data_IF_993639951844
#
_entry.id   IF_993639951844
#
_cell.length_a   1.000
_cell.length_b   1.000
_cell.length_c   1.000
_cell.angle_alpha   90.00
_cell.angle_beta   90.00
_cell.angle_gamma   90.00
#
_symmetry.space_group_name_H-M   'P 1'
#
loop_
_entity.id
_entity.type
_entity.pdbx_description
1 polymer ?
#
# COMPACT_ATOMS: atom_id res chain seq x y z
N UNK A 1 -1.29 -14.84 -9.21
CA UNK A 1 -2.66 -13.93 -9.50
C UNK A 1 -3.01 -15.43 -10.79
N UNK A 2 -4.46 -14.64 -10.66
CA UNK A 2 -5.46 -15.31 -11.12
C UNK A 2 -4.92 -15.75 -12.68
N UNK A 3 -4.97 -15.07 -13.65
CA UNK A 3 -4.36 -14.39 -14.71
C UNK A 3 -3.32 -15.46 -15.41
N UNK A 4 -2.30 -16.39 -14.19
CA UNK A 4 -1.27 -17.44 -15.02
C UNK A 4 -2.01 -18.57 -14.39
N UNK A 5 -2.95 -18.91 -13.92
CA UNK A 5 -3.92 -20.12 -12.97
C UNK A 5 -4.99 -20.15 -14.61
N UNK A 6 -4.92 -18.68 -15.49
CA UNK A 6 -6.20 -19.42 -16.53
C UNK A 6 -4.76 -19.88 -17.63
N UNK A 7 -4.13 -18.65 -17.36
CA UNK A 7 -3.15 -19.00 -18.97
C UNK A 7 -2.56 -20.25 -19.05
N UNK A 8 -2.22 -20.89 -17.58
CA UNK A 8 -1.71 -22.17 -18.31
C UNK A 8 -2.74 -23.24 -17.53
N UNK A 9 -3.91 -23.06 -17.85
CA UNK A 9 -5.16 -23.70 -17.52
C UNK A 9 -4.82 -24.52 -16.34
N UNK A 10 -4.40 -24.17 -15.42
CA UNK A 10 -4.64 -25.40 -14.01
C UNK A 10 -5.91 -25.34 -13.13
N UNK A 11 -6.73 -24.41 -13.99
CA UNK A 11 -8.32 -24.50 -12.68
C UNK A 11 -9.08 -25.92 -13.36
N UNK A 12 -8.31 -26.77 -14.40
CA UNK A 12 -8.73 -28.77 -14.32
C UNK A 12 -7.49 -29.21 -14.50
N UNK A 13 -7.45 -30.74 -14.12
CA UNK A 13 -6.25 -31.04 -13.88
C UNK A 13 -6.16 -32.07 -15.43
N UNK A 14 -4.96 -32.31 -16.17
CA UNK A 14 -4.62 -32.91 -17.23
C UNK A 14 -4.12 -34.08 -16.40
N UNK A 15 -2.75 -34.95 -17.29
CA UNK A 15 -2.05 -35.88 -17.22
C UNK A 15 -0.40 -35.70 -16.62
N UNK A 16 -0.54 -34.91 -16.13
CA UNK A 16 1.22 -34.92 -16.15
C UNK A 16 1.67 -34.61 -14.64
N UNK A 17 2.03 -35.10 -13.59
CA UNK A 17 2.60 -34.35 -12.87
C UNK A 17 4.03 -34.01 -12.95
N UNK A 18 4.24 -33.32 -11.66
CA UNK A 18 5.75 -32.72 -11.92
C UNK A 18 6.11 -32.65 -10.64
N UNK A 19 7.71 -32.68 -10.29
CA UNK A 19 7.91 -32.40 -9.19
C UNK A 19 9.56 -31.38 -9.26
N UNK A 20 9.80 -30.68 -8.70
CA UNK A 20 10.62 -29.69 -8.97
C UNK A 20 11.69 -29.33 -7.29
N UNK A 21 12.25 -28.52 -7.63
CA UNK A 21 12.74 -28.14 -6.27
C UNK A 21 13.02 -26.34 -6.22
N UNK A 22 12.55 -25.74 -7.33
CA UNK A 22 12.60 -24.10 -7.27
C UNK A 22 11.19 -23.88 -7.50
N UNK A 23 10.78 -22.98 -6.86
CA UNK A 23 9.42 -22.62 -6.63
C UNK A 23 9.22 -21.71 -8.10
N UNK A 24 9.95 -20.97 -8.42
CA UNK A 24 9.86 -20.00 -9.99
C UNK A 24 10.04 -20.79 -10.97
N UNK A 25 11.05 -21.61 -10.63
CA UNK A 25 10.99 -22.72 -11.96
C UNK A 25 9.24 -24.12 -11.92
N UNK A 26 8.90 -24.32 -10.79
CA UNK A 26 7.66 -24.51 -10.55
C UNK A 26 6.43 -24.22 -11.54
N UNK A 27 6.41 -22.82 -11.58
CA UNK A 27 5.08 -21.73 -12.16
C UNK A 27 5.94 -22.08 -13.61
N UNK A 28 7.13 -22.14 -13.97
CA UNK A 28 7.61 -22.24 -15.11
C UNK A 28 6.89 -23.47 -16.42
N UNK A 29 7.18 -24.33 -15.34
CA UNK A 29 6.59 -25.89 -15.62
C UNK A 29 5.32 -26.12 -16.53
N UNK A 30 4.66 -25.14 -14.78
CA UNK A 30 2.87 -24.93 -15.61
C UNK A 30 2.72 -24.39 -16.61
N UNK A 31 3.51 -23.64 -16.80
CA UNK A 31 3.54 -22.72 -18.39
C UNK A 31 3.98 -23.41 -19.59
N UNK A 32 4.99 -24.25 -19.71
CA UNK A 32 5.34 -25.30 -20.88
C UNK A 32 4.30 -26.64 -20.88
N UNK A 33 4.45 -27.10 -19.59
CA UNK A 33 3.38 -28.30 -19.47
C UNK A 33 2.07 -27.84 -19.96
N UNK A 34 1.18 -26.58 -20.16
CA UNK A 34 0.19 -26.42 -20.48
C UNK A 34 0.43 -26.53 -22.08
N UNK A 35 1.16 -26.08 -22.13
CA UNK A 35 1.52 -25.72 -23.90
C UNK A 35 1.71 -27.08 -24.47
N UNK A 36 2.60 -27.80 -24.26
CA UNK A 36 2.60 -28.92 -24.67
C UNK A 36 2.08 -30.45 -24.67
N UNK A 37 1.23 -29.94 -23.55
CA UNK A 37 0.59 -31.52 -23.32
C UNK A 37 -1.48 -30.79 -22.68
N UNK A 38 -2.08 -31.77 -22.28
CA UNK A 38 -3.46 -31.79 -21.55
C UNK A 38 -3.91 -30.70 -20.71
N UNK A 39 -1.82 -30.46 -20.06
CA UNK A 39 -1.93 -29.81 -18.36
C UNK A 39 -1.44 -30.60 -17.43
N UNK A 40 -1.40 -30.08 -16.24
CA UNK A 40 -0.90 -30.60 -15.07
C UNK A 40 -1.83 -31.27 -14.14
N UNK A 41 -1.44 -32.56 -13.61
CA UNK A 41 -2.48 -33.28 -12.90
C UNK A 41 -2.06 -32.35 -11.36
N UNK A 42 -0.65 -32.82 -10.87
CA UNK A 42 -0.17 -32.44 -9.49
C UNK A 42 1.26 -31.60 -9.64
N UNK A 43 1.42 -30.82 -9.49
CA UNK A 43 2.56 -30.05 -9.33
C UNK A 43 3.25 -29.83 -7.70
N UNK A 44 4.69 -30.31 -7.84
CA UNK A 44 5.03 -30.22 -6.24
C UNK A 44 6.68 -29.45 -6.33
N UNK A 45 6.96 -28.37 -5.63
CA UNK A 45 7.90 -27.54 -5.09
C UNK A 45 8.71 -28.41 -3.81
N UNK A 46 9.59 -29.23 -3.76
CA UNK A 46 10.16 -29.32 -2.76
C UNK A 46 11.14 -28.49 -2.39
N UNK A 47 11.28 -27.70 -2.38
CA UNK A 47 11.96 -26.54 -2.19
C UNK A 47 13.81 -26.66 -2.51
N UNK A 48 14.37 -25.54 -2.07
CA UNK A 48 16.11 -25.59 -2.49
C UNK A 48 16.90 -25.95 -0.94
N UNK A 49 16.47 -26.09 -0.33
CA UNK A 49 16.68 -26.68 1.15
C UNK A 49 18.10 -27.80 1.00
N UNK A 50 18.71 -28.18 1.58
CA UNK A 50 19.92 -29.18 1.49
C UNK A 50 19.12 -30.41 1.94
N UNK A 51 18.40 -30.65 2.74
CA UNK A 51 17.46 -31.36 3.42
C UNK A 51 15.61 -31.38 3.38
N UNK A 52 15.20 -30.92 2.33
CA UNK A 52 13.58 -30.77 2.17
C UNK A 52 13.00 -31.74 3.30
N UNK A 53 11.65 -31.58 3.78
CA UNK A 53 11.11 -32.44 4.13
C UNK A 53 10.58 -33.69 3.48
N UNK A 54 9.76 -33.36 2.34
CA UNK A 54 9.88 -34.77 1.24
C UNK A 54 10.65 -34.65 0.09
N UNK A 55 11.72 -35.37 0.08
CA UNK A 55 12.58 -35.47 -1.34
C UNK A 55 11.55 -35.75 -2.62
N UNK A 56 12.24 -36.08 -3.82
CA UNK A 56 11.58 -36.31 -5.47
C UNK A 56 11.41 -37.63 -5.20
N UNK A 57 11.90 -38.77 -4.60
CA UNK A 57 11.47 -39.99 -4.89
C UNK A 57 9.96 -39.88 -4.05
N UNK A 58 10.02 -39.71 -2.85
CA UNK A 58 8.41 -39.36 -1.99
C UNK A 58 7.44 -38.84 -3.10
N UNK A 59 7.50 -38.05 -3.66
CA UNK A 59 6.83 -37.52 -4.56
C UNK A 59 6.52 -38.22 -5.85
N UNK A 60 7.41 -39.02 -6.44
CA UNK A 60 7.48 -39.71 -7.76
C UNK A 60 6.91 -41.44 -7.38
N UNK A 61 6.71 -41.80 -6.23
CA UNK A 61 6.33 -43.01 -5.70
C UNK A 61 4.79 -43.03 -5.68
N UNK A 62 4.15 -41.73 -4.96
CA UNK A 62 3.06 -41.26 -5.16
C UNK A 62 2.62 -41.43 -6.66
N UNK A 63 2.70 -40.52 -7.26
CA UNK A 63 2.70 -40.40 -8.54
C UNK A 63 2.70 -41.60 -9.04
N UNK A 64 3.20 -42.55 -9.35
CA UNK A 64 3.64 -43.51 -9.98
C UNK A 64 2.43 -44.93 -9.31
N UNK A 65 1.54 -44.21 -8.19
CA UNK A 65 0.56 -44.93 -7.53
C UNK A 65 -0.69 -44.48 -7.83
N UNK A 66 -0.65 -43.16 -8.22
CA UNK A 66 -1.71 -42.48 -8.88
C UNK A 66 -2.29 -42.45 -10.15
N UNK A 67 -3.47 -43.70 -10.48
CA UNK A 67 -3.89 -43.88 -11.56
C UNK A 67 -4.10 -42.83 -12.17
N UNK A 68 -4.38 -41.60 -11.97
CA UNK A 68 -4.75 -40.00 -12.86
C UNK A 68 -3.28 -39.65 -13.79
N UNK A 69 -2.57 -40.11 -13.17
CA UNK A 69 -0.96 -39.85 -13.51
C UNK A 69 -0.38 -40.53 -14.75
N UNK A 70 -0.36 -39.87 -16.09
CA UNK A 70 0.17 -40.75 -17.05
C UNK A 70 1.07 -40.41 -17.43
N UNK A 71 2.23 -39.17 -16.64
CA UNK A 71 3.54 -38.64 -17.50
C UNK A 71 4.34 -37.81 -15.85
N UNK A 72 5.00 -38.42 -15.69
CA UNK A 72 5.66 -37.53 -14.24
C UNK A 72 7.41 -36.76 -15.08
N UNK A 73 7.42 -35.01 -14.77
CA UNK A 73 8.57 -34.87 -14.80
C UNK A 73 9.15 -34.55 -13.28
N UNK A 74 10.22 -34.42 -13.59
CA UNK A 74 11.11 -34.44 -12.57
C UNK A 74 12.29 -33.38 -13.28
N UNK A 75 12.40 -31.74 -12.58
CA UNK A 75 13.11 -31.03 -12.81
C UNK A 75 14.21 -31.20 -11.43
N UNK A 76 15.57 -30.97 -11.55
CA UNK A 76 16.48 -31.23 -10.54
C UNK A 76 16.99 -29.64 -10.57
N UNK A 77 18.21 -29.72 -10.15
CA UNK A 77 18.80 -28.44 -9.45
C UNK A 77 19.58 -27.99 -10.69
N UNK A 78 19.43 -25.87 -11.06
CA UNK A 78 20.33 -25.48 -11.48
C UNK A 78 21.56 -24.90 -10.59
N UNK A 79 22.34 -25.03 -10.85
CA UNK A 79 23.09 -24.48 -9.95
C UNK A 79 23.53 -23.62 -9.38
N UNK A 80 22.76 -22.57 -8.85
CA UNK A 80 22.95 -21.38 -8.05
C UNK A 80 21.93 -20.60 -7.33
N UNK A 81 22.39 -20.21 -6.29
CA UNK A 81 21.13 -19.49 -5.51
C UNK A 81 20.28 -20.70 -4.41
N UNK A 82 20.17 -21.25 -4.52
CA UNK A 82 19.57 -22.52 -3.41
C UNK A 82 20.69 -22.97 -2.57
N UNK A 83 20.44 -23.68 -1.14
CA UNK A 83 21.02 -23.87 -0.23
C UNK A 83 21.81 -24.73 -0.11
N UNK A 84 20.80 -25.69 -1.05
CA UNK A 84 21.66 -27.52 -1.61
C UNK A 84 22.46 -27.54 -2.55
N UNK A 85 22.26 -25.87 -3.17
CA UNK A 85 22.70 -26.13 -4.30
C UNK A 85 24.58 -26.44 -4.60
N UNK A 86 25.30 -26.80 -4.03
CA UNK A 86 26.81 -26.94 -3.88
C UNK A 86 26.89 -28.32 -4.49
N UNK A 87 28.02 -28.42 -5.17
CA UNK A 87 28.46 -30.12 -5.80
C UNK A 87 29.24 -30.66 -4.77
N UNK A 88 29.33 -31.36 -3.48
CA UNK A 88 30.50 -31.70 -2.93
C UNK A 88 31.64 -32.95 -3.71
N UNK A 89 30.62 -33.55 -4.56
CA UNK A 89 31.16 -34.76 -5.34
C UNK A 89 31.08 -34.77 -6.74
N UNK A 90 31.68 -35.37 -7.92
CA UNK A 90 31.78 -35.08 -8.98
C UNK A 90 29.86 -35.80 -9.68
N UNK A 91 29.83 -36.89 -8.78
CA UNK A 91 28.59 -37.61 -8.48
C UNK A 91 27.47 -36.30 -8.36
N UNK A 92 27.75 -35.54 -7.71
CA UNK A 92 26.57 -34.63 -7.52
C UNK A 92 26.55 -32.92 -8.57
N UNK A 93 26.71 -33.48 -9.65
CA UNK A 93 26.87 -32.71 -10.71
C UNK A 93 25.86 -32.92 -11.26
N UNK A 94 25.44 -31.70 -11.96
CA UNK A 94 24.21 -31.97 -12.75
C UNK A 94 24.42 -32.68 -14.28
N UNK A 95 25.61 -32.61 -14.26
CA UNK A 95 25.85 -33.46 -15.83
C UNK A 95 26.01 -34.82 -15.47
N UNK A 96 27.17 -35.33 -14.07
CA UNK A 96 26.89 -36.85 -13.55
C UNK A 96 25.26 -37.51 -13.79
N UNK A 97 24.32 -36.34 -12.82
CA UNK A 97 23.45 -36.75 -12.44
C UNK A 97 21.81 -37.27 -14.29
N UNK A 98 22.61 -35.89 -14.81
CA UNK A 98 21.44 -36.45 -15.95
C UNK A 98 21.99 -37.27 -17.18
N UNK A 99 23.38 -37.69 -17.07
CA UNK A 99 23.94 -39.13 -17.74
C UNK A 99 23.78 -40.26 -16.78
N UNK A 100 23.39 -40.17 -15.27
CA UNK A 100 22.87 -41.63 -14.99
C UNK A 100 21.57 -41.73 -15.40
N UNK A 101 20.61 -40.48 -15.05
CA UNK A 101 18.86 -41.07 -15.56
C UNK A 101 19.05 -41.25 -17.17
N UNK A 102 19.58 -40.42 -17.95
CA UNK A 102 19.66 -41.50 -19.39
C UNK A 102 20.00 -42.50 -19.55
N UNK A 103 20.99 -43.36 -18.36
CA UNK A 103 21.39 -44.58 -18.73
C UNK A 103 20.15 -45.41 -17.98
N UNK A 104 19.40 -45.18 -17.43
CA UNK A 104 18.63 -45.44 -16.44
C UNK A 104 17.16 -45.64 -17.22
N UNK A 105 17.08 -45.14 -18.81
CA UNK A 105 15.96 -45.20 -19.66
C UNK A 105 15.11 -43.95 -19.00
N UNK A 106 15.38 -43.04 -18.45
CA UNK A 106 14.41 -41.50 -17.94
C UNK A 106 14.60 -40.59 -19.69
N UNK A 107 13.84 -40.26 -20.13
CA UNK A 107 13.74 -39.22 -21.04
C UNK A 107 14.77 -37.75 -20.59
N UNK A 108 15.89 -37.66 -20.88
CA UNK A 108 16.63 -36.75 -20.44
C UNK A 108 17.04 -35.78 -21.95
N UNK A 109 16.68 -34.14 -21.94
CA UNK A 109 17.48 -33.65 -23.12
C UNK A 109 18.34 -32.89 -23.02
N UNK A 110 18.66 -32.69 -24.14
CA UNK A 110 20.15 -31.50 -24.23
C UNK A 110 20.38 -30.78 -23.67
N UNK A 111 18.75 -30.06 -23.21
CA UNK A 111 18.81 -28.53 -22.77
C UNK A 111 17.67 -28.06 -21.98
N UNK A 112 17.63 -27.02 -21.46
CA UNK A 112 16.55 -26.49 -20.90
C UNK A 112 15.33 -25.92 -21.73
N UNK A 113 16.02 -25.84 -22.53
CA UNK A 113 15.18 -25.29 -23.85
C UNK A 113 14.31 -26.16 -24.05
N UNK A 114 15.05 -26.88 -24.83
CA UNK A 114 14.64 -28.66 -25.28
C UNK A 114 13.52 -29.22 -24.42
N UNK A 115 13.46 -28.69 -23.36
CA UNK A 115 12.16 -29.65 -22.04
C UNK A 115 11.12 -29.71 -22.88
N UNK A 116 10.32 -28.32 -23.30
CA UNK A 116 9.33 -29.05 -24.03
C UNK A 116 9.11 -30.09 -24.96
N UNK A 117 9.71 -29.95 -25.76
CA UNK A 117 10.32 -30.47 -26.98
C UNK A 117 9.82 -32.11 -26.33
N UNK A 118 11.06 -32.44 -25.69
CA UNK A 118 11.15 -34.10 -24.76
C UNK A 118 9.41 -34.28 -24.19
N UNK A 119 8.61 -33.07 -23.03
CA UNK A 119 7.75 -33.44 -22.64
C UNK A 119 6.38 -33.96 -23.80
N UNK A 120 6.43 -32.76 -25.14
CA UNK A 120 5.37 -32.69 -25.80
C UNK A 120 5.46 -34.47 -26.87
N UNK A 121 6.88 -34.70 -27.04
CA UNK A 121 7.08 -36.16 -27.73
C UNK A 121 6.55 -37.32 -26.97
N UNK A 122 6.74 -37.03 -25.37
CA UNK A 122 6.12 -38.28 -24.77
C UNK A 122 4.91 -38.42 -24.44
N UNK A 123 4.22 -37.07 -24.60
CA UNK A 123 3.14 -36.84 -24.23
C UNK A 123 2.26 -37.55 -25.86
N UNK A 124 2.54 -37.19 -26.73
CA UNK A 124 1.96 -38.08 -27.94
C UNK A 124 1.91 -39.12 -28.68
N UNK A 125 2.94 -39.90 -27.82
CA UNK A 125 3.68 -40.96 -27.85
C UNK A 125 2.11 -41.79 -26.87
N UNK A 126 1.92 -41.27 -25.80
CA UNK A 126 0.79 -41.69 -24.91
C UNK A 126 -0.34 -41.45 -25.58
N UNK A 127 -0.61 -40.34 -25.95
CA UNK A 127 -2.00 -40.71 -26.59
C UNK A 127 -2.35 -41.24 -28.03
N UNK A 128 -0.80 -41.39 -28.54
CA UNK A 128 -0.74 -42.32 -29.78
C UNK A 128 -1.08 -43.94 -28.85
N UNK A 129 -0.64 -44.21 -27.87
CA UNK A 129 -1.10 -45.42 -27.56
C UNK A 129 -2.33 -45.75 -26.75
N UNK A 130 -2.90 -44.89 -26.74
CA UNK A 130 -4.61 -44.62 -25.99
C UNK A 130 -4.60 -44.43 -24.77
N UNK A 131 -3.28 -44.27 -23.90
CA UNK A 131 -3.15 -44.20 -22.50
C UNK A 131 -3.47 -42.50 -21.75
N UNK A 132 -3.04 -42.24 -22.65
CA UNK A 132 -3.94 -40.79 -22.50
C UNK A 132 -4.86 -40.38 -23.71
N UNK A 133 -6.42 -40.18 -22.85
CA UNK A 133 -7.35 -39.77 -23.84
C UNK A 133 -7.98 -38.45 -23.24
N UNK A 134 -7.15 -37.30 -24.24
CA UNK A 134 -7.36 -36.15 -23.51
C UNK A 134 -8.92 -35.53 -23.50
N UNK A 135 -9.64 -35.04 -22.14
CA UNK A 135 -10.68 -35.08 -22.02
C UNK A 135 -11.63 -33.35 -22.63
N UNK A 136 -12.61 -33.08 -22.60
CA UNK A 136 -12.71 -31.69 -23.74
C UNK A 136 -12.85 -30.52 -22.92
N UNK A 137 -12.36 -29.46 -22.95
CA UNK A 137 -12.32 -28.09 -22.72
C UNK A 137 -13.89 -27.45 -21.80
N UNK A 138 -13.85 -27.73 -20.63
CA UNK A 138 -14.86 -26.40 -19.54
C UNK A 138 -14.29 -25.52 -19.39
N UNK A 139 -15.39 -24.33 -19.88
CA UNK A 139 -14.75 -22.87 -19.87
C UNK A 139 -15.22 -22.60 -18.18
N UNK A 140 -13.82 -22.30 -16.95
CA UNK A 140 -13.77 -22.00 -15.93
C UNK A 140 -15.20 -21.22 -15.38
N UNK A 141 -15.45 -21.17 -14.36
CA UNK A 141 -15.93 -20.26 -13.78
C UNK A 141 -15.70 -18.62 -13.81
N UNK A 142 -16.59 -17.89 -14.60
CA UNK A 142 -15.99 -16.05 -14.74
C UNK A 142 -16.01 -15.55 -13.20
N UNK A 143 -14.50 -14.83 -12.64
CA UNK A 143 -14.18 -14.33 -11.14
C UNK A 143 -14.50 -12.67 -12.28
N UNK A 144 -14.89 -11.74 -11.31
CA UNK A 144 -14.63 -10.14 -11.24
C UNK A 144 -13.31 -9.87 -11.05
N UNK A 145 -12.85 -8.93 -12.32
CA UNK A 145 -11.45 -8.29 -11.85
C UNK A 145 -11.54 -7.72 -10.71
N UNK A 146 -10.55 -7.66 -9.76
CA UNK A 146 -10.44 -6.88 -8.59
C UNK A 146 -10.20 -5.40 -8.78
N UNK A 147 -10.97 -4.90 -7.93
CA UNK A 147 -11.64 -2.99 -8.18
C UNK A 147 -9.56 -1.92 -7.80
N UNK A 148 -8.74 -2.69 -7.47
CA UNK A 148 -7.62 -2.30 -6.74
C UNK A 148 -7.02 -2.47 -8.61
N UNK A 149 -6.88 -3.60 -9.17
CA UNK A 149 -6.19 -3.89 -10.23
C UNK A 149 -7.28 -3.08 -11.78
N UNK A 150 -8.58 -3.37 -11.30
CA UNK A 150 -9.00 -2.36 -12.84
C UNK A 150 -9.09 -0.54 -12.85
N UNK A 151 -8.73 -0.33 -10.87
CA UNK A 151 -8.80 1.37 -11.10
C UNK A 151 -7.16 1.81 -11.13
N UNK A 152 -6.18 1.19 -10.99
CA UNK A 152 -4.86 1.66 -10.81
C UNK A 152 -4.76 1.94 -12.71
N UNK A 153 -4.83 3.57 -12.24
CA UNK A 153 -3.99 4.24 -13.57
C UNK A 153 -2.94 4.54 -13.28
N UNK A 154 -2.38 4.44 -14.93
CA UNK A 154 -0.89 5.22 -14.58
C UNK A 154 -0.59 6.63 -14.31
N UNK A 155 0.19 6.44 -13.11
CA UNK A 155 0.61 7.80 -12.58
C UNK A 155 1.67 8.72 -13.32
N UNK A 156 1.57 8.40 -14.46
CA UNK A 156 2.75 8.68 -15.10
C UNK A 156 2.56 10.09 -15.08
N UNK A 157 3.00 11.02 -13.89
CA UNK A 157 3.46 12.71 -13.84
C UNK A 157 4.79 12.30 -13.09
N UNK A 158 5.55 11.92 -13.50
CA UNK A 158 7.12 12.10 -13.96
C UNK A 158 7.67 12.52 -14.73
N UNK A 159 7.56 13.66 -15.80
CA UNK A 159 8.83 14.16 -16.70
C UNK A 159 9.49 13.20 -17.07
N UNK A 160 9.29 13.21 -18.64
CA UNK A 160 10.29 12.94 -19.77
C UNK A 160 11.69 13.63 -19.34
N UNK A 161 12.53 12.10 -19.32
CA UNK A 161 13.77 12.66 -19.62
C UNK A 161 14.82 11.54 -19.14
N UNK A 162 14.98 10.96 -20.14
CA UNK A 162 15.81 9.49 -20.04
C UNK A 162 16.37 8.82 -18.59
N UNK A 163 15.21 7.31 -19.07
CA UNK A 163 16.25 6.14 -18.98
C UNK A 163 15.25 4.94 -19.41
N UNK A 164 15.93 3.87 -19.78
CA UNK A 164 15.74 2.90 -20.55
C UNK A 164 15.59 1.49 -20.11
N UNK A 165 14.86 1.50 -18.89
CA UNK A 165 14.36 0.34 -18.08
C UNK A 165 13.19 0.58 -17.46
N UNK A 166 11.95 0.63 -18.41
CA UNK A 166 10.81 0.10 -18.25
C UNK A 166 10.57 -0.83 -17.23
N UNK A 167 10.39 -0.62 -15.75
CA UNK A 167 9.98 -1.54 -14.87
C UNK A 167 8.22 -1.69 -15.24
N UNK A 168 8.03 -2.57 -16.12
CA UNK A 168 6.64 -3.24 -16.35
C UNK A 168 5.99 -3.86 -14.51
N UNK A 169 5.35 -3.03 -14.32
CA UNK A 169 3.90 -2.83 -13.52
C UNK A 169 3.25 -2.10 -13.62
N UNK A 170 2.51 -1.63 -14.85
CA UNK A 170 1.98 -0.64 -15.40
C UNK A 170 0.46 -1.34 -15.38
N UNK A 171 -0.22 -1.15 -14.20
CA UNK A 171 -2.12 -1.30 -13.84
C UNK A 171 -2.54 -0.78 -14.88
N UNK A 172 -4.06 -1.17 -15.38
CA UNK A 172 -4.89 -0.93 -16.58
C UNK A 172 -5.27 0.39 -16.68
N UNK A 173 -5.56 1.19 -15.88
CA UNK A 173 -6.53 2.09 -16.25
C UNK A 173 -8.30 2.05 -16.25
N UNK A 174 -8.93 0.60 -16.14
CA UNK A 174 -9.74 0.43 -16.90
C UNK A 174 -11.42 1.14 -15.77
N UNK A 175 -11.17 1.36 -14.78
CA UNK A 175 -12.45 2.36 -14.48
C UNK A 175 -11.74 3.15 -14.22
N UNK A 176 -12.90 4.45 -13.61
CA UNK A 176 -12.31 5.58 -12.75
C UNK A 176 -13.35 6.10 -11.44
N UNK A 177 -12.99 6.02 -10.55
CA UNK A 177 -13.75 6.47 -9.32
C UNK A 177 -13.56 8.02 -9.06
N UNK A 178 -14.26 8.58 -8.76
CA UNK A 178 -14.06 9.75 -8.64
C UNK A 178 -13.91 10.25 -6.60
N UNK A 179 -13.07 11.02 -6.20
CA UNK A 179 -12.30 11.30 -4.59
C UNK A 179 -13.59 11.57 -4.60
N UNK A 180 -14.32 11.04 -3.23
CA UNK A 180 -15.08 11.27 -2.03
C UNK A 180 -14.72 12.95 -1.23
N UNK A 181 -13.38 12.90 -1.17
CA UNK A 181 -12.96 14.06 -0.29
C UNK A 181 -11.73 14.71 -1.20
N UNK A 182 -11.33 15.97 -0.36
CA UNK A 182 -10.73 16.60 -1.39
C UNK A 182 -9.71 16.97 0.19
N UNK A 183 -8.34 17.32 0.04
CA UNK A 183 -7.57 17.96 1.09
C UNK A 183 -6.82 18.46 0.34
N UNK A 184 -6.01 19.30 1.10
CA UNK A 184 -5.15 20.24 0.22
C UNK A 184 -3.75 20.86 1.18
N UNK A 185 -4.09 20.50 2.64
CA UNK A 185 -3.12 21.17 3.91
C UNK A 185 -2.17 20.43 4.10
N UNK A 186 -2.12 19.06 3.44
CA UNK A 186 -0.87 17.85 3.82
C UNK A 186 -1.26 17.19 3.07
N UNK A 187 0.07 15.99 3.00
CA UNK A 187 0.36 14.60 2.14
C UNK A 187 1.02 14.07 2.77
N UNK A 188 0.59 12.70 3.03
CA UNK A 188 1.41 11.78 3.85
C UNK A 188 1.75 10.40 2.70
N UNK A 189 1.10 10.22 1.83
CA UNK A 189 0.84 9.18 0.97
C UNK A 189 3.18 8.93 0.21
N UNK A 190 3.43 10.27 0.29
CA UNK A 190 4.98 10.17 -0.67
C UNK A 190 5.64 9.34 0.22
N UNK A 191 7.06 9.70 0.05
CA UNK A 191 8.47 9.13 1.00
C UNK A 191 8.48 10.05 2.43
N UNK A 192 7.49 11.64 1.89
CA UNK A 192 8.15 12.22 2.99
C UNK A 192 7.01 12.96 3.32
N UNK A 193 6.52 13.91 4.52
CA UNK A 193 5.56 14.05 5.22
C UNK A 193 5.16 15.93 4.63
N UNK A 194 4.25 16.18 3.86
CA UNK A 194 4.03 17.60 3.12
C UNK A 194 3.34 18.31 3.65
N UNK A 195 3.56 19.44 4.13
CA UNK A 195 2.80 20.65 4.83
C UNK A 195 2.45 21.57 3.78
N UNK A 196 1.58 21.89 3.30
CA UNK A 196 1.29 22.36 2.11
C UNK A 196 2.30 23.06 1.10
N UNK A 197 3.11 21.69 0.83
CA UNK A 197 3.64 21.61 -0.67
C UNK A 197 5.11 21.96 0.22
N UNK A 198 5.46 21.83 1.62
CA UNK A 198 6.50 22.28 2.13
C UNK A 198 7.08 21.07 2.69
N UNK A 199 8.45 20.09 2.40
CA UNK A 199 8.71 19.03 3.08
C UNK A 199 9.34 19.15 4.66
N UNK A 200 8.38 18.02 5.34
CA UNK A 200 8.92 18.09 6.75
C UNK A 200 10.21 18.62 7.10
N UNK A 201 11.33 17.93 6.56
CA UNK A 201 12.34 18.33 6.73
C UNK A 201 12.90 19.59 6.23
N UNK A 202 12.42 20.38 5.27
CA UNK A 202 12.74 21.86 5.23
C UNK A 202 11.74 22.57 6.43
N UNK A 203 10.86 22.06 6.87
CA UNK A 203 10.51 23.02 8.14
C UNK A 203 11.12 22.96 9.29
N UNK A 204 12.12 22.00 9.45
CA UNK A 204 12.78 22.20 10.63
C UNK A 204 14.19 22.84 10.41
N UNK A 205 14.65 22.95 8.92
CA UNK A 205 15.86 22.99 8.10
C UNK A 205 15.86 24.88 8.20
N UNK A 206 14.74 25.17 8.14
CA UNK A 206 13.79 26.58 7.96
C UNK A 206 13.86 27.10 9.57
N UNK A 207 13.43 26.60 10.60
CA UNK A 207 13.30 26.94 12.00
C UNK A 207 12.15 27.71 12.21
N UNK A 208 11.40 27.14 11.22
CA UNK A 208 9.43 28.04 10.99
C UNK A 208 9.03 28.24 12.27
N UNK A 209 8.88 27.20 13.28
CA UNK A 209 8.17 27.37 14.72
C UNK A 209 6.77 26.40 14.39
N UNK A 210 6.21 26.34 15.55
CA UNK A 210 4.81 26.14 15.72
C UNK A 210 4.32 27.15 15.33
N UNK A 211 4.26 28.20 15.08
CA UNK A 211 3.46 29.59 14.61
C UNK A 211 3.72 29.72 12.71
N UNK A 212 5.05 28.73 12.17
CA UNK A 212 5.09 28.66 11.02
C UNK A 212 4.15 27.36 10.10
N UNK A 213 4.81 26.28 11.23
CA UNK A 213 3.52 24.98 10.66
C UNK A 213 1.95 25.56 10.52
N UNK A 214 1.46 25.93 11.48
CA UNK A 214 -0.11 26.98 11.74
C UNK A 214 -0.32 27.38 10.49
N UNK A 215 1.14 28.46 10.21
CA UNK A 215 1.10 29.34 8.86
C UNK A 215 0.23 28.05 7.66
N UNK A 216 1.44 27.21 7.39
CA UNK A 216 1.10 26.08 6.44
C UNK A 216 -0.08 25.33 6.34
N UNK A 217 -0.54 24.75 7.62
CA UNK A 217 -1.72 24.26 7.96
C UNK A 217 -2.97 24.86 7.72
N UNK A 218 -3.20 25.66 8.37
CA UNK A 218 -4.38 26.87 8.62
C UNK A 218 -4.95 27.59 7.34
N UNK A 219 -3.19 28.10 6.52
CA UNK A 219 -3.39 29.28 5.62
C UNK A 219 -2.55 28.99 4.47
N UNK A 220 -2.40 28.02 4.28
CA UNK A 220 -1.27 27.26 3.10
C UNK A 220 -0.24 28.43 2.50
N UNK A 221 0.38 28.83 3.47
CA UNK A 221 1.19 29.89 3.44
C UNK A 221 2.11 29.87 4.30
N UNK A 222 3.53 30.22 3.91
CA UNK A 222 4.92 30.34 4.78
C UNK A 222 4.65 32.18 5.01
N UNK A 223 4.26 31.93 6.24
CA UNK A 223 4.23 33.24 7.02
C UNK A 223 5.67 34.05 7.34
N UNK A 224 5.83 34.98 7.28
CA UNK A 224 7.01 35.95 7.92
C UNK A 224 7.25 35.43 8.83
N UNK A 225 8.83 35.34 9.70
CA UNK A 225 8.71 35.16 10.70
C UNK A 225 8.06 35.95 12.15
N UNK A 226 8.10 37.23 11.59
CA UNK A 226 7.47 38.06 12.61
C UNK A 226 5.75 37.58 13.11
N UNK A 227 5.36 37.57 12.39
CA UNK A 227 4.05 36.46 12.05
C UNK A 227 3.23 35.29 12.50
N UNK A 228 4.51 34.52 12.36
CA UNK A 228 5.13 32.90 13.01
C UNK A 228 5.45 33.59 14.13
N UNK A 229 6.48 34.14 15.03
CA UNK A 229 6.03 34.83 16.49
C UNK A 229 4.90 35.05 16.84
N UNK A 230 4.34 36.16 16.17
CA UNK A 230 3.13 36.81 16.89
C UNK A 230 2.29 35.23 17.12
N UNK A 231 2.21 34.59 16.49
CA UNK A 231 0.68 33.60 16.61
C UNK A 231 1.25 32.92 17.77
N UNK A 232 2.22 32.49 17.93
CA UNK A 232 3.24 31.99 19.10
C UNK A 232 2.96 32.48 20.13
N UNK A 233 2.89 34.11 20.30
CA UNK A 233 2.82 34.61 21.58
C UNK A 233 1.12 34.88 21.75
N UNK A 234 0.44 35.28 20.70
CA UNK A 234 -1.12 34.81 20.86
C UNK A 234 -1.76 33.25 21.59
N UNK A 235 -0.86 32.16 21.44
CA UNK A 235 -0.79 30.77 21.58
C UNK A 235 -0.46 31.03 23.53
N UNK A 236 0.47 31.84 23.55
CA UNK A 236 1.29 31.69 24.92
C UNK A 236 0.16 32.56 25.98
N UNK A 237 -0.32 33.95 25.37
CA UNK A 237 -0.98 34.65 26.21
C UNK A 237 -2.49 34.00 26.52
N UNK A 238 -3.14 33.43 25.83
CA UNK A 238 -4.35 32.80 25.85
C UNK A 238 -4.23 31.70 26.62
N UNK A 239 -3.10 30.69 26.80
CA UNK A 239 -2.91 29.07 27.55
C UNK A 239 -3.58 29.06 28.54
N UNK A 240 -3.55 29.75 29.69
CA UNK A 240 -4.53 29.66 31.08
C UNK A 240 -5.09 31.09 30.98
N UNK A 241 -6.21 31.26 31.62
CA UNK A 241 -6.68 32.45 32.46
C UNK A 241 -7.64 31.71 33.56
N UNK A 242 -6.95 30.99 34.53
CA UNK A 242 -7.34 30.21 35.84
C UNK A 242 -8.61 29.25 36.12
N UNK A 243 -9.00 28.46 36.84
CA UNK A 243 -10.08 27.49 36.46
C UNK A 243 -11.13 28.09 37.06
N UNK A 244 -11.06 29.23 37.17
CA UNK A 244 -12.68 30.01 37.37
C UNK A 244 -13.45 30.13 35.61
N UNK A 245 -12.95 30.51 34.98
CA UNK A 245 -13.22 30.51 33.49
C UNK A 245 -14.39 28.97 33.30
N UNK A 246 -15.37 29.25 32.26
CA UNK A 246 -16.34 28.22 32.22
C UNK A 246 -15.60 26.87 31.48
N UNK A 247 -15.02 27.12 30.25
CA UNK A 247 -14.02 26.04 30.00
C UNK A 247 -13.11 25.08 30.38
N UNK A 248 -12.42 26.06 32.04
CA UNK A 248 -11.26 25.31 33.12
C UNK A 248 -12.22 24.76 34.11
N UNK A 249 -13.23 25.27 34.21
CA UNK A 249 -14.33 24.69 35.34
C UNK A 249 -14.78 23.28 35.27
N UNK A 250 -15.14 22.86 33.97
CA UNK A 250 -15.73 21.56 32.97
C UNK A 250 -14.45 20.82 32.99
N UNK A 251 -13.84 21.26 33.26
CA UNK A 251 -13.03 20.12 32.19
C UNK A 251 -11.83 19.93 34.06
N UNK A 252 -12.35 20.53 34.76
CA UNK A 252 -11.98 19.91 36.08
C UNK A 252 -12.98 18.96 36.44
N UNK A 253 -14.33 19.53 36.35
CA UNK A 253 -15.20 18.80 37.11
C UNK A 253 -15.37 17.30 36.14
N UNK A 254 -14.88 16.79 35.21
CA UNK A 254 -15.50 16.06 34.19
C UNK A 254 -13.96 14.66 35.03
N UNK A 255 -12.72 15.40 34.81
CA UNK A 255 -11.55 14.66 35.69
C UNK A 255 -11.79 14.24 36.65
N UNK A 256 -12.38 15.28 37.26
CA UNK A 256 -13.26 15.03 39.01
C UNK A 256 -14.11 13.44 39.39
N UNK A 257 -14.64 13.64 38.03
CA UNK A 257 -16.02 12.37 37.58
C UNK A 257 -15.00 11.03 37.10
N UNK A 258 -13.71 11.46 37.20
CA UNK A 258 -12.95 10.05 36.66
C UNK A 258 -12.88 9.96 35.76
N UNK A 259 -12.64 10.54 34.58
CA UNK A 259 -12.94 10.75 32.58
C UNK A 259 -11.28 11.17 32.34
N UNK A 260 -11.30 10.21 31.58
CA UNK A 260 -9.74 10.23 30.53
C UNK A 260 -9.53 11.95 30.21
N UNK A 261 -8.17 11.93 29.86
CA UNK A 261 -7.62 13.66 29.58
C UNK A 261 -8.42 13.48 28.22
N UNK A 262 -8.97 12.76 26.86
CA UNK A 262 -9.31 13.77 26.02
C UNK A 262 -11.34 13.79 26.56
N UNK A 263 -11.69 13.05 27.69
CA UNK A 263 -12.70 13.54 27.73
C UNK A 263 -12.85 14.88 28.21
N UNK A 264 -12.13 14.77 29.59
CA UNK A 264 -12.33 16.19 30.20
C UNK A 264 -11.39 17.49 28.98
N UNK A 265 -11.07 17.36 28.73
CA UNK A 265 -10.52 18.43 27.61
C UNK A 265 -11.94 19.01 26.96
N UNK A 266 -12.44 18.02 25.84
CA UNK A 266 -13.39 17.92 25.13
C UNK A 266 -14.51 18.74 25.79
N UNK A 267 -15.05 18.41 27.13
CA UNK A 267 -16.27 18.93 27.97
C UNK A 267 -15.77 20.17 28.72
N UNK A 268 -14.51 20.69 28.43
CA UNK A 268 -14.04 21.93 28.67
C UNK A 268 -14.09 23.19 27.53
N UNK A 269 -13.55 22.05 26.18
CA UNK A 269 -13.64 23.14 25.05
C UNK A 269 -15.06 23.31 24.63
N UNK A 270 -15.94 22.30 24.51
CA UNK A 270 -16.88 22.41 24.13
C UNK A 270 -17.91 23.95 24.56
N UNK A 271 -17.60 24.83 26.19
CA UNK A 271 -18.11 25.26 26.11
C UNK A 271 -17.52 26.68 25.71
N UNK A 272 -15.99 26.95 24.38
CA UNK A 272 -16.11 28.09 23.61
C UNK A 272 -16.89 28.26 22.74
N UNK A 273 -17.32 29.31 22.74
CA UNK A 273 -17.83 29.65 21.61
C UNK A 273 -18.84 31.26 22.33
N UNK A 274 -19.63 31.82 21.62
CA UNK A 274 -20.20 32.71 22.03
C UNK A 274 -20.01 33.92 23.31
N UNK A 275 -19.98 33.25 24.27
CA UNK A 275 -19.48 33.80 25.76
C UNK A 275 -18.76 33.44 26.29
N UNK A 276 -17.34 32.36 25.93
CA UNK A 276 -16.87 32.26 26.53
C UNK A 276 -15.64 32.08 25.30
N UNK A 277 -14.84 32.91 25.08
CA UNK A 277 -13.62 32.62 23.87
C UNK A 277 -13.87 33.40 22.61
N UNK A 278 -15.25 33.91 22.32
CA UNK A 278 -15.71 33.96 21.36
C UNK A 278 -15.64 35.90 20.76
N UNK A 279 -14.91 36.57 22.07
CA UNK A 279 -14.68 37.78 22.26
C UNK A 279 -13.32 37.94 20.78
N UNK A 280 -12.76 37.44 20.80
CA UNK A 280 -11.56 37.60 19.81
C UNK A 280 -12.05 38.16 18.42
N UNK A 281 -13.09 36.89 17.83
CA UNK A 281 -13.54 37.02 16.53
C UNK A 281 -14.69 38.45 16.35
N UNK A 282 -15.39 38.00 17.69
CA UNK A 282 -16.23 39.48 17.64
C UNK A 282 -15.71 40.47 17.20
N UNK A 283 -14.64 40.61 18.18
CA UNK A 283 -13.82 41.99 18.05
C UNK A 283 -13.44 42.63 16.57
N UNK A 284 -12.49 41.03 16.29
CA UNK A 284 -11.89 41.33 14.79
C UNK A 284 -12.86 41.65 13.57
N UNK A 285 -14.25 41.19 13.47
CA UNK A 285 -14.94 41.30 12.56
C UNK A 285 -16.03 43.00 13.19
N UNK A 286 -16.31 42.84 14.31
CA UNK A 286 -16.37 44.55 14.92
C UNK A 286 -15.81 45.40 14.22
N UNK A 287 -14.78 45.98 14.70
CA UNK A 287 -13.53 46.55 14.13
C UNK A 287 -12.79 46.63 12.69
N UNK A 288 -13.43 45.15 11.98
CA UNK A 288 -12.84 45.59 10.34
C UNK A 288 -13.83 46.09 10.04
N UNK A 289 -15.78 45.59 10.25
CA UNK A 289 -16.49 46.64 9.42
C UNK A 289 -16.67 47.99 9.76
N UNK A 290 -16.17 48.24 10.78
CA UNK A 290 -16.31 49.94 11.57
C UNK A 290 -14.87 50.24 10.05
N UNK A 291 -13.62 49.98 10.26
CA UNK A 291 -12.67 50.46 9.49
C UNK A 291 -12.92 50.55 8.16
N UNK A 292 -13.66 49.65 7.71
CA UNK A 292 -13.64 48.96 6.21
C UNK A 292 -15.12 49.95 5.59
N UNK A 293 -15.69 50.41 6.51
CA UNK A 293 -16.98 51.33 6.24
C UNK A 293 -16.42 52.68 6.22
N UNK A 294 -15.36 53.53 6.62
CA UNK A 294 -14.64 54.57 6.63
C UNK A 294 -15.09 55.62 7.67
N UNK A 295 -15.84 54.83 8.64
CA UNK A 295 -16.40 55.52 9.63
C UNK A 295 -15.09 55.80 10.94
N UNK A 296 -14.70 57.18 11.14
CA UNK A 296 -14.57 57.66 12.26
C UNK A 296 -14.42 57.12 13.31
N UNK A 297 -13.47 56.65 14.50
CA UNK A 297 -13.46 56.33 15.40
C UNK A 297 -14.69 56.84 16.65
N UNK A 298 -14.76 58.24 16.75
CA UNK A 298 -16.02 58.91 17.68
C UNK A 298 -17.49 58.56 16.99
N UNK A 299 -17.43 58.61 15.32
CA UNK A 299 -18.98 58.07 14.64
C UNK A 299 -18.91 56.71 14.95
N UNK A 300 -17.92 55.60 14.97
CA UNK A 300 -18.21 54.63 15.28
C UNK A 300 -18.83 54.61 16.92
N UNK A 301 -18.47 54.35 17.81
CA UNK A 301 -18.51 54.63 19.40
C UNK A 301 -20.11 55.13 19.29
N UNK A 302 -20.68 56.38 18.76
CA UNK A 302 -21.92 56.92 18.95
C UNK A 302 -22.56 55.95 18.43
N UNK A 303 -22.11 55.42 16.91
CA UNK A 303 -23.08 54.41 16.63
C UNK A 303 -23.28 53.15 17.06
N UNK A 304 -22.44 52.37 17.78
CA UNK A 304 -22.68 51.43 19.14
C UNK A 304 -23.48 51.70 19.80
N UNK A 305 -23.24 53.31 20.70
CA UNK A 305 -24.20 53.67 21.35
C UNK A 305 -25.95 53.75 21.59
N UNK A 306 -25.12 54.53 20.04
CA UNK A 306 -27.02 54.30 19.06
C UNK A 306 -27.67 53.14 19.16
N UNK A 307 -26.74 51.93 18.45
CA UNK A 307 -27.63 50.62 18.63
C UNK A 307 -27.59 50.31 19.82
N UNK A 308 -27.49 50.61 21.50
CA UNK A 308 -27.60 49.66 22.38
C UNK A 308 -26.92 48.52 22.36
N UNK A 309 -25.56 48.93 21.42
CA UNK A 309 -24.22 47.73 21.58
C UNK A 309 -23.09 48.23 22.44
N UNK A 310 -22.64 47.39 22.99
CA UNK A 310 -21.25 47.54 23.91
C UNK A 310 -20.17 46.92 22.63
N UNK A 311 -18.96 47.65 22.82
CA UNK A 311 -18.33 47.32 21.58
C UNK A 311 -17.42 46.33 22.07
N UNK A 312 -17.10 45.05 21.42
CA UNK A 312 -16.37 43.93 21.66
C UNK A 312 -15.16 44.15 21.81
N UNK A 313 -14.52 43.40 22.59
CA UNK A 313 -12.91 43.75 22.92
C UNK A 313 -12.51 45.19 23.89
N UNK A 314 -13.29 45.90 24.11
CA UNK A 314 -13.38 46.94 25.12
C UNK A 314 -13.87 46.28 26.26
N UNK A 315 -13.02 47.42 27.27
CA UNK A 315 -14.00 46.93 28.91
C UNK A 315 -12.74 46.15 29.61
N UNK A 316 -12.10 46.23 30.50
CA UNK A 316 -11.74 45.25 31.42
C UNK A 316 -12.31 45.59 32.99
N UNK A 317 -12.22 44.23 34.00
CA UNK A 317 -12.59 44.55 35.01
C UNK A 317 -12.09 45.40 36.21
N UNK A 318 -10.78 45.62 36.09
CA UNK A 318 -9.70 45.80 37.12
C UNK A 318 -8.95 47.07 36.75
N UNK A 319 -8.28 46.53 35.43
CA UNK A 319 -7.01 47.51 34.26
C UNK A 319 -8.61 48.65 34.23
N UNK A 320 -7.14 49.96 34.28
CA UNK A 320 -8.42 51.03 33.56
C UNK A 320 -7.21 51.76 32.64
#
# INVERSE_FOLDING_TARGET
MLDNILASKLYRAGSVAYVSRSGGMSNELNNIISRTTDGVYEGVAIGGDRYPGSTFMDHVLRYQDTEGVKMIVVLGEVQFGHAGACANQASETAVAKNKALKESGVYVPRSFDELGDVIQSVYEDLVAKGEIVPAEEVPPPTVPMDYSWARASIHCTAILSACPIWIIYSELGLIRKPASFMTSICDERGQELIYAGMPITDVFKEDIGIGGVLGLLWFQRRVPKYASHFIEMCLMVTADHGPAVSGAHNTIVCARAGKDLISSLTSGLLTIGDRFGGALDAAARMFSKAFDSGLIPMEFVNKMKKEGKLIMGIGHRVKS
#
